data_IF_771268490189
#
_entry.id   IF_771268490189
#
_cell.length_a   1.000
_cell.length_b   1.000
_cell.length_c   1.000
_cell.angle_alpha   90.00
_cell.angle_beta   90.00
_cell.angle_gamma   90.00
#
_symmetry.space_group_name_H-M   'P 1'
#
loop_
_entity.id
_entity.type
_entity.pdbx_description
1 polymer ?
#
# COMPACT_ATOMS: atom_id res chain seq x y z
N UNK A 1 -1.33 26.60 17.45
CA UNK A 1 -2.83 25.10 18.01
C UNK A 1 -3.55 24.74 16.60
N UNK A 2 -4.20 26.10 15.07
CA UNK A 2 -4.18 25.54 13.93
C UNK A 2 -3.63 24.49 13.42
N UNK A 3 -2.65 24.56 13.22
CA UNK A 3 -1.06 23.90 12.34
C UNK A 3 -1.32 22.06 13.36
N UNK A 4 -1.88 22.10 14.36
CA UNK A 4 -2.04 21.07 14.95
C UNK A 4 -3.37 20.62 14.99
N UNK A 5 -3.99 20.78 14.92
CA UNK A 5 -5.48 20.40 14.14
C UNK A 5 -5.55 19.53 12.67
N UNK A 6 -5.24 20.51 12.10
CA UNK A 6 -5.01 20.27 10.50
C UNK A 6 -4.15 19.00 9.66
N UNK A 7 -2.96 19.25 11.35
CA UNK A 7 -2.26 17.88 11.02
C UNK A 7 -2.79 16.56 11.84
N UNK A 8 -3.82 17.03 13.02
CA UNK A 8 -4.24 15.59 13.50
C UNK A 8 -5.62 15.04 12.30
N UNK A 9 -6.31 16.13 11.96
CA UNK A 9 -7.15 15.38 11.13
C UNK A 9 -6.56 14.82 9.76
N UNK A 10 -5.27 15.31 9.01
CA UNK A 10 -4.46 14.78 8.52
C UNK A 10 -4.27 13.10 8.43
N UNK A 11 -3.68 13.23 9.85
CA UNK A 11 -2.57 11.86 10.05
C UNK A 11 -4.37 11.12 10.75
N UNK A 12 -5.67 11.35 11.34
CA UNK A 12 -6.47 10.38 11.39
C UNK A 12 -7.35 9.97 10.05
N UNK A 13 -7.22 11.17 9.38
CA UNK A 13 -7.59 10.43 7.88
C UNK A 13 -6.98 9.55 7.28
N UNK A 14 -4.87 9.30 7.49
CA UNK A 14 -4.27 8.60 7.19
C UNK A 14 -4.26 7.10 7.93
N UNK A 15 -4.90 7.58 9.17
CA UNK A 15 -4.97 6.28 9.70
C UNK A 15 -6.14 5.53 9.23
N UNK A 16 -7.23 6.15 9.32
CA UNK A 16 -8.51 5.64 8.71
C UNK A 16 -8.08 4.50 7.25
N UNK A 17 -7.11 5.50 6.32
CA UNK A 17 -7.02 4.80 5.27
C UNK A 17 -6.00 3.01 5.05
N UNK A 18 -5.35 3.58 6.49
CA UNK A 18 -4.32 2.10 6.56
C UNK A 18 -5.49 1.24 7.56
N UNK A 19 -6.46 1.26 8.24
CA UNK A 19 -7.44 0.61 8.53
C UNK A 19 -8.19 -0.41 7.65
N UNK A 20 -8.87 0.66 6.47
CA UNK A 20 -9.56 0.20 5.33
C UNK A 20 -8.65 -0.78 4.48
N UNK A 21 -7.15 -0.59 4.17
CA UNK A 21 -6.51 -0.76 3.64
C UNK A 21 -6.37 -3.06 3.92
N UNK A 22 -5.90 -2.72 5.74
CA UNK A 22 -6.12 -3.74 6.13
C UNK A 22 -7.20 -4.75 5.82
N UNK A 23 -8.47 -3.83 6.46
CA UNK A 23 -9.55 -4.83 6.30
C UNK A 23 -9.82 -5.39 4.45
N UNK A 24 -9.24 -4.59 3.59
CA UNK A 24 -9.24 -4.71 2.29
C UNK A 24 -8.67 -6.27 1.83
N UNK A 25 -7.76 -6.52 2.56
CA UNK A 25 -6.71 -7.13 2.29
C UNK A 25 -7.49 -8.85 3.57
N UNK A 26 -7.92 -8.47 4.20
CA UNK A 26 -8.53 -9.47 5.24
C UNK A 26 -10.06 -9.88 4.68
N UNK A 27 -10.75 -9.23 3.54
CA UNK A 27 -12.31 -9.08 2.67
C UNK A 27 -11.96 -9.96 1.23
N UNK A 28 -11.33 -9.82 0.47
CA UNK A 28 -10.87 -9.82 -0.37
C UNK A 28 -10.60 -11.43 -0.89
N UNK A 29 -10.96 -12.25 -1.89
CA UNK A 29 -10.79 -13.84 -1.75
C UNK A 29 -9.65 -13.92 -2.97
N UNK A 30 -9.65 -12.91 -3.99
CA UNK A 30 -8.79 -12.88 -4.62
C UNK A 30 -7.53 -11.94 -4.43
N UNK A 31 -5.76 -13.00 -4.89
CA UNK A 31 -4.87 -12.36 -4.70
C UNK A 31 -4.56 -10.60 -5.24
N UNK A 32 -5.34 -10.67 -6.78
CA UNK A 32 -4.96 -9.57 -7.67
C UNK A 32 -5.91 -8.30 -7.21
N UNK A 33 -7.41 -8.89 -6.28
CA UNK A 33 -8.53 -7.98 -5.90
C UNK A 33 -7.30 -7.33 -4.59
N UNK A 34 -6.66 -8.35 -3.30
CA UNK A 34 -6.12 -8.05 -2.36
C UNK A 34 -4.82 -6.96 -2.49
N UNK A 35 -4.24 -7.08 -3.78
CA UNK A 35 -2.99 -6.25 -3.93
C UNK A 35 -3.43 -4.73 -4.38
N UNK A 36 -4.30 -4.67 -5.17
CA UNK A 36 -4.98 -3.33 -5.94
C UNK A 36 -5.70 -2.37 -4.50
N UNK A 37 -6.53 -2.91 -3.71
CA UNK A 37 -6.94 -2.64 -2.44
C UNK A 37 -5.75 -1.88 -1.45
N UNK A 38 -4.97 -2.83 -1.00
CA UNK A 38 -3.88 -2.43 -0.46
C UNK A 38 -2.80 -1.08 -1.21
N UNK A 39 -2.73 -1.26 -2.19
CA UNK A 39 -1.96 -0.18 -2.93
C UNK A 39 -2.30 1.14 -2.80
N UNK A 40 -3.80 1.05 -3.34
CA UNK A 40 -4.72 2.33 -3.20
C UNK A 40 -4.86 2.60 -1.92
N UNK A 41 -5.23 1.93 -0.67
CA UNK A 41 -5.53 2.93 0.42
C UNK A 41 -3.61 3.40 1.05
N UNK A 42 -2.77 2.56 0.38
CA UNK A 42 -1.78 2.50 0.98
C UNK A 42 -0.84 4.06 0.47
N UNK A 43 -0.93 4.44 -1.10
CA UNK A 43 -0.64 5.31 -1.19
C UNK A 43 -1.56 6.86 -0.66
N UNK A 44 -3.14 6.76 -0.67
CA UNK A 44 -3.68 7.48 0.17
C UNK A 44 -2.82 7.56 1.33
N UNK A 45 -3.01 6.45 2.28
CA UNK A 45 -2.71 7.12 3.47
C UNK A 45 -1.58 7.22 3.98
N UNK A 46 -0.35 6.90 3.03
CA UNK A 46 0.93 7.20 3.43
C UNK A 46 0.66 8.71 3.01
N UNK A 47 0.06 9.29 2.00
CA UNK A 47 0.26 10.70 1.27
C UNK A 47 -0.19 11.80 2.43
N UNK A 48 -1.55 10.96 3.33
CA UNK A 48 -2.01 11.83 4.23
C UNK A 48 -1.45 11.88 5.25
N UNK A 49 -0.92 11.07 5.78
CA UNK A 49 0.18 10.84 7.10
C UNK A 49 1.11 11.77 7.01
N UNK A 50 1.90 11.79 5.87
CA UNK A 50 3.29 12.43 6.08
C UNK A 50 3.00 13.86 5.56
N UNK A 51 1.86 14.01 4.61
CA UNK A 51 1.29 15.40 4.02
C UNK A 51 0.95 16.17 5.89
N UNK A 52 0.42 15.47 6.54
CA UNK A 52 0.20 16.05 7.87
C UNK A 52 1.49 16.69 9.03
N UNK A 53 2.34 15.43 8.95
CA UNK A 53 3.78 15.70 9.23
C UNK A 53 4.54 16.55 9.06
N UNK A 54 4.49 16.88 7.62
CA UNK A 54 4.83 17.98 7.16
C UNK A 54 4.62 19.57 7.39
N UNK A 55 3.03 19.38 7.40
CA UNK A 55 2.22 20.75 7.65
C UNK A 55 2.57 21.27 9.73
N UNK A 56 2.42 20.35 10.19
CA UNK A 56 3.13 19.92 12.01
C UNK A 56 4.79 20.42 12.34
N UNK A 57 5.03 19.65 11.35
CA UNK A 57 6.70 20.36 11.30
C UNK A 57 7.31 21.28 11.25
N UNK A 58 6.74 21.80 9.53
CA UNK A 58 7.12 22.95 8.53
C UNK A 58 8.16 22.69 8.15
N UNK A 59 8.79 24.10 7.38
CA UNK A 59 9.78 24.13 5.91
C UNK A 59 11.25 23.75 6.91
N UNK A 60 11.94 22.29 7.31
CA UNK A 60 12.66 21.90 7.90
C UNK A 60 13.72 21.13 7.26
N UNK A 61 14.62 20.13 7.74
CA UNK A 61 14.91 19.35 7.20
C UNK A 61 14.49 18.25 7.68
N UNK A 62 13.74 18.02 8.23
CA UNK A 62 12.82 16.81 8.43
C UNK A 62 11.73 17.07 7.46
N UNK A 63 11.69 17.95 6.91
CA UNK A 63 10.51 18.05 5.73
C UNK A 63 11.05 16.86 4.66
N UNK A 64 12.15 17.22 3.87
CA UNK A 64 13.13 17.28 3.09
C UNK A 64 12.69 15.66 3.11
N UNK A 65 13.74 14.97 4.18
CA UNK A 65 13.01 13.04 4.88
C UNK A 65 12.24 12.91 4.29
N UNK A 66 10.86 13.47 5.18
CA UNK A 66 9.59 12.95 4.69
C UNK A 66 9.23 12.65 2.92
N UNK A 67 9.77 13.81 2.41
CA UNK A 67 9.04 13.94 1.47
C UNK A 67 9.89 13.21 0.53
N UNK A 68 11.40 12.29 0.58
CA UNK A 68 12.35 11.09 0.26
C UNK A 68 11.46 10.50 -0.10
N UNK A 69 11.01 9.75 1.85
CA UNK A 69 10.68 8.29 1.99
C UNK A 69 8.95 8.71 1.41
N UNK A 70 8.26 9.58 0.90
CA UNK A 70 7.46 9.60 0.36
C UNK A 70 7.08 8.85 -1.55
N UNK A 71 8.19 9.64 -2.00
CA UNK A 71 8.72 9.46 -2.92
C UNK A 71 9.39 7.91 -2.64
N UNK A 72 10.03 7.27 -2.18
CA UNK A 72 10.72 5.96 -2.00
C UNK A 72 9.37 4.96 -1.84
N UNK A 73 8.37 5.45 -0.76
CA UNK A 73 7.15 4.18 -0.81
C UNK A 73 6.06 4.24 -2.06
N UNK A 74 6.17 5.52 -3.00
CA UNK A 74 5.64 5.31 -4.36
C UNK A 74 6.66 4.60 -4.91
N UNK A 75 7.32 4.50 -5.33
CA UNK A 75 8.38 3.59 -5.99
C UNK A 75 8.42 1.84 -5.95
N UNK A 76 8.59 1.58 -4.42
CA UNK A 76 7.99 0.81 -3.75
C UNK A 76 6.73 0.01 -4.19
N UNK A 77 6.11 0.71 -3.85
CA UNK A 77 4.71 0.02 -3.94
C UNK A 77 4.69 -0.88 -5.47
N UNK A 78 4.14 -0.09 -6.34
CA UNK A 78 4.01 -0.69 -7.53
C UNK A 78 4.89 -1.75 -7.83
N UNK A 79 6.54 -1.66 -7.31
CA UNK A 79 7.33 -2.66 -7.27
C UNK A 79 6.95 -4.09 -6.92
N UNK A 80 5.99 -3.58 -5.61
CA UNK A 80 6.07 -4.84 -4.90
C UNK A 80 4.72 -5.41 -5.22
N UNK A 81 3.81 -5.08 -5.94
CA UNK A 81 2.79 -5.28 -6.72
C UNK A 81 3.15 -6.30 -7.58
N UNK A 82 3.79 -5.44 -8.75
CA UNK A 82 4.29 -6.32 -9.70
C UNK A 82 4.98 -7.49 -9.24
N UNK A 83 5.74 -7.75 -8.27
CA UNK A 83 6.91 -8.95 -7.80
C UNK A 83 5.47 -10.01 -7.10
N UNK A 84 4.49 -9.35 -6.53
CA UNK A 84 3.49 -10.81 -6.04
C UNK A 84 2.62 -10.63 -7.14
N UNK A 85 2.50 -9.93 -8.48
CA UNK A 85 1.08 -10.23 -9.54
C UNK A 85 1.93 -11.67 -9.84
N UNK A 86 3.07 -11.36 -10.10
CA UNK A 86 4.70 -12.43 -11.03
C UNK A 86 4.71 -13.67 -10.16
N UNK A 87 4.55 -13.72 -9.46
CA UNK A 87 4.45 -14.77 -8.37
C UNK A 87 3.05 -15.32 -8.22
N UNK A 88 2.20 -15.16 -8.16
CA UNK A 88 0.67 -15.44 -8.03
C UNK A 88 0.62 -15.98 -9.54
N UNK A 89 0.95 -15.68 -10.43
CA UNK A 89 0.57 -16.01 -11.93
C UNK A 89 1.45 -17.00 -12.06
N UNK A 90 2.67 -17.31 -11.99
CA UNK A 90 3.43 -18.36 -11.46
C UNK A 90 3.20 -19.77 -11.21
N UNK A 91 2.71 -18.90 -9.68
CA UNK A 91 1.62 -20.56 -8.73
C UNK A 91 0.86 -20.74 -9.67
N UNK A 92 -0.55 -20.14 -10.38
CA UNK A 92 -1.38 -20.81 -11.66
C UNK A 92 -1.26 -21.50 -12.57
N UNK A 93 0.64 -21.23 -13.05
CA UNK A 93 0.67 -22.17 -14.33
C UNK A 93 1.28 -23.26 -13.80
N UNK A 94 1.69 -23.64 -12.10
CA UNK A 94 2.28 -24.61 -11.79
C UNK A 94 1.25 -25.60 -11.50
N UNK A 95 0.39 -24.89 -10.60
CA UNK A 95 -0.77 -25.52 -10.48
C UNK A 95 -1.96 -26.32 -11.19
N UNK A 96 -1.85 -25.68 -12.57
CA UNK A 96 -2.26 -26.12 -13.68
C UNK A 96 -1.46 -27.02 -14.33
N UNK A 97 -0.19 -26.95 -14.50
CA UNK A 97 0.86 -28.03 -15.11
C UNK A 97 1.09 -29.04 -13.94
N UNK A 98 0.83 -29.31 -12.63
CA UNK A 98 0.43 -30.49 -11.80
C UNK A 98 -0.68 -31.20 -12.29
N UNK A 99 -1.92 -30.49 -12.32
CA UNK A 99 -3.25 -31.31 -12.43
C UNK A 99 -2.82 -31.78 -14.15
N UNK A 100 -2.35 -31.77 -15.24
CA UNK A 100 -2.33 -32.25 -16.77
C UNK A 100 -1.41 -33.58 -16.67
N UNK A 101 -0.55 -33.70 -15.36
CA UNK A 101 0.29 -34.82 -15.31
C UNK A 101 -0.43 -36.43 -14.08
N UNK A 102 -1.64 -36.16 -13.67
CA UNK A 102 -2.11 -37.03 -12.59
C UNK A 102 -3.26 -37.44 -13.84
N UNK A 103 -3.75 -36.43 -15.00
CA UNK A 103 -4.69 -36.81 -15.76
C UNK A 103 -4.08 -38.03 -17.02
N UNK A 104 -2.99 -38.12 -17.02
CA UNK A 104 -1.92 -39.18 -18.14
C UNK A 104 -1.99 -40.17 -17.42
N UNK A 105 -2.10 -40.43 -16.05
CA UNK A 105 -1.63 -41.71 -15.07
C UNK A 105 -2.81 -42.76 -15.49
#
# INVERSE_FOLDING_TARGET
MIKTIIAGIFIFGGLFFFMVGTLGILRFPDVFTRIHSAAKCDTLGALLSLMGLIIFNGFNWTALKLILVLIFIWITNPTATHLIGKAEYLRTLDEGAGINKDENI
#
